data_IF_249538583449
#
_entry.id   IF_249538583449
#
_cell.length_a   1.000
_cell.length_b   1.000
_cell.length_c   1.000
_cell.angle_alpha   90.00
_cell.angle_beta   90.00
_cell.angle_gamma   90.00
#
_symmetry.space_group_name_H-M   'P 1'
#
loop_
_entity.id
_entity.type
_entity.pdbx_description
1 polymer ?
#
# COMPACT_ATOMS: atom_id res chain seq x y z
N UNK A 1 67.29 -33.55 -1.02
CA UNK A 1 66.21 -34.63 -0.91
C UNK A 1 65.92 -35.47 -0.07
N UNK A 2 66.34 -36.34 0.54
CA UNK A 2 65.97 -37.53 1.35
C UNK A 2 65.02 -36.45 2.87
N UNK A 3 66.06 -35.37 3.62
CA UNK A 3 65.32 -34.89 4.01
C UNK A 3 63.86 -33.62 4.04
N UNK A 4 63.98 -33.05 2.83
CA UNK A 4 62.89 -32.81 2.53
C UNK A 4 61.85 -33.27 2.66
N UNK A 5 61.63 -34.81 2.57
CA UNK A 5 60.76 -35.72 2.00
C UNK A 5 60.71 -36.21 4.06
N UNK A 6 61.47 -35.98 4.32
CA UNK A 6 61.54 -36.47 5.93
C UNK A 6 60.19 -34.89 6.28
N UNK A 7 60.65 -34.26 6.09
CA UNK A 7 60.04 -32.43 6.92
C UNK A 7 58.43 -32.90 6.30
N UNK A 8 58.45 -33.13 4.88
CA UNK A 8 57.06 -33.12 4.68
C UNK A 8 56.18 -34.15 5.16
N UNK A 9 56.58 -35.16 5.44
CA UNK A 9 56.12 -36.58 6.13
C UNK A 9 55.60 -36.06 7.20
N UNK A 10 56.86 -35.33 8.42
CA UNK A 10 56.23 -34.60 9.30
C UNK A 10 55.40 -34.03 9.45
N UNK A 11 54.84 -33.11 8.65
CA UNK A 11 54.01 -31.58 8.69
C UNK A 11 52.86 -32.19 7.95
N UNK A 12 52.85 -33.46 7.06
CA UNK A 12 51.65 -34.59 7.48
C UNK A 12 50.47 -35.14 8.24
N UNK A 13 51.84 -35.46 9.35
CA UNK A 13 50.99 -35.98 10.12
C UNK A 13 50.52 -35.47 11.35
N UNK A 14 51.43 -33.93 11.27
CA UNK A 14 51.04 -32.62 12.49
C UNK A 14 49.83 -32.40 11.70
N UNK A 15 49.43 -32.56 10.27
CA UNK A 15 48.60 -31.56 9.82
C UNK A 15 46.91 -32.45 10.30
N UNK A 16 47.40 -34.11 10.02
CA UNK A 16 46.57 -35.08 10.40
C UNK A 16 45.98 -34.75 11.98
N UNK A 17 46.97 -34.54 12.87
CA UNK A 17 46.61 -35.03 13.97
C UNK A 17 45.62 -33.68 14.27
N UNK A 18 46.15 -32.71 14.17
CA UNK A 18 45.58 -31.42 13.76
C UNK A 18 43.34 -31.29 13.17
N UNK A 19 43.84 -32.03 12.51
CA UNK A 19 41.92 -32.47 12.69
C UNK A 19 41.31 -33.53 13.13
N UNK A 20 42.30 -34.80 13.60
CA UNK A 20 41.35 -35.60 14.38
C UNK A 20 41.68 -34.58 15.54
N UNK A 21 42.51 -34.33 16.16
CA UNK A 21 42.04 -33.59 17.59
C UNK A 21 40.83 -32.74 17.81
N UNK A 22 40.23 -32.24 17.09
CA UNK A 22 39.20 -31.05 16.68
C UNK A 22 39.31 -29.52 16.94
N UNK A 23 40.76 -29.59 17.11
CA UNK A 23 41.16 -27.96 17.11
C UNK A 23 40.70 -27.03 16.10
N UNK A 24 40.43 -27.64 14.95
CA UNK A 24 39.33 -27.18 13.76
C UNK A 24 38.15 -27.54 13.47
N UNK A 25 37.38 -26.91 14.68
CA UNK A 25 35.74 -26.94 14.52
C UNK A 25 35.59 -25.79 13.25
N UNK A 26 35.12 -26.94 12.47
CA UNK A 26 33.88 -26.58 11.04
C UNK A 26 33.07 -25.86 11.65
N UNK A 27 33.29 -24.63 12.70
CA UNK A 27 31.96 -23.62 12.78
C UNK A 27 30.95 -23.24 11.73
N UNK A 28 30.00 -23.84 11.74
CA UNK A 28 28.45 -24.31 11.04
C UNK A 28 28.59 -22.74 10.24
N UNK A 29 28.66 -22.68 9.45
CA UNK A 29 28.49 -20.64 9.12
C UNK A 29 26.82 -20.34 8.71
N UNK A 30 26.69 -19.73 8.63
CA UNK A 30 25.29 -18.75 8.48
C UNK A 30 24.35 -19.83 8.06
N UNK A 31 24.57 -20.18 7.54
CA UNK A 31 23.29 -21.11 6.45
C UNK A 31 23.37 -22.34 7.40
N UNK A 32 23.72 -22.55 8.70
CA UNK A 32 23.47 -23.82 9.71
C UNK A 32 22.21 -23.45 10.14
N UNK A 33 22.56 -21.72 11.02
CA UNK A 33 21.28 -20.80 11.52
C UNK A 33 20.28 -20.82 10.68
N UNK A 34 20.24 -20.45 9.57
CA UNK A 34 19.20 -20.31 8.46
C UNK A 34 18.99 -22.03 8.39
N UNK A 35 18.93 -22.68 8.23
CA UNK A 35 18.13 -24.01 7.93
C UNK A 35 17.72 -24.76 9.46
N UNK A 36 18.35 -24.41 10.64
CA UNK A 36 17.38 -24.67 11.80
C UNK A 36 16.27 -24.17 11.98
N UNK A 37 16.65 -22.45 11.89
CA UNK A 37 15.69 -21.65 11.96
C UNK A 37 14.33 -21.65 10.96
N UNK A 38 14.52 -22.38 9.74
CA UNK A 38 13.48 -22.62 9.01
C UNK A 38 13.01 -23.76 9.55
N UNK A 39 13.44 -24.75 10.14
CA UNK A 39 12.92 -26.05 10.44
C UNK A 39 11.95 -25.36 11.48
N UNK A 40 12.46 -24.73 12.34
CA UNK A 40 11.89 -24.43 13.79
C UNK A 40 10.59 -23.80 13.42
N UNK A 41 10.78 -22.53 12.17
CA UNK A 41 9.65 -21.78 11.73
C UNK A 41 8.62 -22.64 10.73
N UNK A 42 8.98 -24.00 9.87
CA UNK A 42 7.94 -24.78 9.47
C UNK A 42 7.37 -25.25 10.00
N UNK A 43 7.07 -25.73 11.31
CA UNK A 43 7.42 -26.36 12.65
C UNK A 43 6.05 -25.57 13.84
N UNK A 44 5.67 -24.34 13.05
CA UNK A 44 4.94 -23.04 13.77
C UNK A 44 5.73 -23.01 14.96
N UNK A 45 7.29 -23.12 15.80
CA UNK A 45 7.98 -22.83 16.97
C UNK A 45 8.54 -21.29 16.61
N UNK A 46 7.96 -20.50 16.25
CA UNK A 46 8.59 -19.01 15.74
C UNK A 46 9.53 -18.06 17.00
N UNK A 47 9.35 -18.52 18.20
CA UNK A 47 10.09 -18.58 19.24
C UNK A 47 11.73 -19.15 18.95
N UNK A 48 11.50 -20.49 18.65
CA UNK A 48 12.71 -21.00 18.52
C UNK A 48 13.32 -20.82 17.80
N UNK A 49 12.75 -20.26 16.48
CA UNK A 49 13.35 -19.60 15.13
C UNK A 49 14.28 -18.12 15.38
N UNK A 50 13.09 -17.59 15.93
CA UNK A 50 13.58 -15.80 16.18
C UNK A 50 15.28 -16.18 17.05
N UNK A 51 15.09 -17.11 17.98
CA UNK A 51 16.38 -17.42 18.99
C UNK A 51 17.17 -18.18 17.65
N UNK A 52 16.92 -18.80 16.89
CA UNK A 52 18.40 -19.78 16.07
C UNK A 52 18.72 -18.41 15.27
N UNK A 53 17.98 -17.93 14.35
CA UNK A 53 18.31 -16.85 13.19
C UNK A 53 19.05 -15.52 14.26
N UNK A 54 18.75 -15.22 15.29
CA UNK A 54 20.06 -14.41 16.28
C UNK A 54 20.95 -14.91 16.50
N UNK A 55 21.01 -16.13 16.90
CA UNK A 55 22.47 -16.37 16.53
C UNK A 55 23.13 -16.39 15.85
N UNK A 56 22.73 -16.83 14.59
CA UNK A 56 22.87 -16.61 13.08
C UNK A 56 23.78 -15.78 12.70
N UNK A 57 23.34 -14.00 12.99
CA UNK A 57 23.29 -12.72 13.34
C UNK A 57 24.53 -12.43 14.11
N UNK A 58 24.89 -13.35 15.18
CA UNK A 58 26.31 -13.45 16.44
C UNK A 58 27.30 -13.77 15.21
N UNK A 59 26.83 -14.64 14.32
CA UNK A 59 27.95 -14.97 13.52
C UNK A 59 28.54 -13.86 12.19
N UNK A 60 26.96 -13.12 11.61
CA UNK A 60 27.28 -12.30 10.65
C UNK A 60 25.86 -11.61 10.56
N UNK A 61 26.23 -10.09 11.71
CA UNK A 61 24.92 -9.11 12.05
C UNK A 61 24.50 -8.68 10.92
N UNK A 62 24.92 -8.65 9.80
CA UNK A 62 24.27 -7.89 8.52
C UNK A 62 23.50 -9.33 7.27
N UNK A 63 24.06 -10.12 7.81
CA UNK A 63 23.06 -10.94 6.65
C UNK A 63 22.08 -10.85 6.21
N UNK A 64 20.85 -10.45 4.83
CA UNK A 64 19.94 -10.10 4.69
C UNK A 64 18.97 -11.10 4.72
N UNK A 65 19.59 -12.46 4.30
CA UNK A 65 19.15 -13.86 4.51
C UNK A 65 17.87 -13.97 5.98
N UNK A 66 19.06 -13.95 7.23
CA UNK A 66 18.68 -14.27 8.46
C UNK A 66 17.70 -13.12 9.18
N UNK A 67 17.92 -11.74 8.56
CA UNK A 67 17.11 -10.45 9.18
C UNK A 67 15.90 -10.67 8.18
N UNK A 68 15.95 -10.75 7.01
CA UNK A 68 14.22 -11.29 6.35
C UNK A 68 13.62 -12.28 7.38
N UNK A 69 14.23 -13.24 7.18
CA UNK A 69 13.93 -14.84 8.23
C UNK A 69 13.11 -13.97 10.02
N UNK A 70 13.93 -13.48 10.32
CA UNK A 70 13.45 -12.65 11.49
C UNK A 70 12.81 -11.77 11.87
N UNK A 71 12.20 -11.21 10.20
CA UNK A 71 11.22 -10.01 9.97
C UNK A 71 9.86 -11.32 10.00
N UNK A 72 10.05 -12.91 9.30
CA UNK A 72 8.66 -13.39 9.50
C UNK A 72 8.63 -13.99 10.17
N UNK A 73 9.55 -14.11 11.03
CA UNK A 73 9.27 -15.21 12.31
C UNK A 73 8.57 -13.99 13.29
N UNK A 74 8.83 -12.70 13.69
CA UNK A 74 8.38 -11.70 14.39
C UNK A 74 7.19 -11.34 14.07
N UNK A 75 6.90 -11.45 12.78
CA UNK A 75 5.62 -10.99 12.41
C UNK A 75 4.37 -12.03 12.68
N UNK A 76 4.71 -12.96 12.47
CA UNK A 76 4.18 -14.64 13.09
C UNK A 76 3.84 -14.39 15.02
N UNK A 77 4.68 -13.97 15.35
CA UNK A 77 4.50 -13.60 17.01
C UNK A 77 3.79 -12.20 17.21
N UNK A 78 3.84 -11.64 16.54
CA UNK A 78 2.80 -10.27 16.06
C UNK A 78 3.56 -9.15 16.61
N UNK A 79 4.88 -9.55 16.96
CA UNK A 79 5.94 -8.41 17.10
C UNK A 79 6.69 -7.44 15.70
N UNK A 80 5.75 -7.07 15.92
CA UNK A 80 5.46 -5.92 14.27
C UNK A 80 6.76 -4.94 14.43
N UNK A 81 7.01 -4.09 15.28
CA UNK A 81 7.78 -3.11 15.51
C UNK A 81 9.23 -3.95 15.08
N UNK A 82 9.58 -5.25 15.63
CA UNK A 82 10.87 -6.03 15.53
C UNK A 82 10.56 -6.14 14.30
N UNK A 83 9.78 -6.98 13.67
CA UNK A 83 9.69 -7.03 11.93
C UNK A 83 9.63 -6.22 10.90
N UNK A 84 9.26 -5.20 11.42
CA UNK A 84 10.05 -3.82 10.35
C UNK A 84 11.25 -3.42 10.37
N UNK A 85 11.79 -3.29 11.72
CA UNK A 85 13.25 -3.69 11.86
C UNK A 85 14.57 -4.45 11.34
N UNK A 86 14.10 -5.91 11.12
CA UNK A 86 14.44 -6.83 10.54
C UNK A 86 14.20 -6.67 8.90
N UNK A 87 12.92 -6.37 8.65
CA UNK A 87 12.99 -6.06 7.07
C UNK A 87 13.39 -4.85 6.36
N UNK A 88 13.94 -3.77 7.40
CA UNK A 88 14.83 -2.59 6.88
C UNK A 88 15.78 -3.19 6.16
N UNK A 89 16.79 -4.31 6.89
CA UNK A 89 18.06 -4.77 7.39
C UNK A 89 17.98 -6.10 6.36
N UNK A 90 17.06 -6.01 5.56
CA UNK A 90 17.02 -7.37 4.19
C UNK A 90 17.09 -6.87 3.21
N UNK A 91 17.51 -7.76 2.09
CA UNK A 91 17.56 -6.45 0.70
C UNK A 91 17.59 -7.87 -0.45
N UNK A 92 17.25 -7.14 -1.60
CA UNK A 92 17.20 -8.36 -2.62
C UNK A 92 15.95 -9.16 -2.80
N UNK A 93 15.05 -8.69 -2.60
CA UNK A 93 13.55 -9.64 -2.47
C UNK A 93 11.97 -8.19 -2.59
N UNK A 94 11.60 -8.42 -3.33
CA UNK A 94 10.10 -7.32 -3.38
C UNK A 94 9.47 -7.66 -2.12
N UNK A 95 9.56 -9.10 -1.93
CA UNK A 95 8.42 -9.19 -0.62
C UNK A 95 9.14 -8.35 0.72
N UNK A 96 10.33 -7.94 1.12
CA UNK A 96 10.58 -6.82 2.29
C UNK A 96 9.50 -6.22 2.15
N UNK A 97 8.82 -5.14 1.27
CA UNK A 97 8.24 -4.05 0.63
C UNK A 97 6.77 -4.26 1.03
N UNK A 98 6.55 -5.88 0.97
CA UNK A 98 4.97 -5.87 1.07
C UNK A 98 5.14 -6.61 2.37
N UNK A 99 6.30 -7.11 2.67
CA UNK A 99 5.51 -8.03 4.65
C UNK A 99 5.73 -6.55 5.36
N UNK A 100 7.08 -5.65 5.09
CA UNK A 100 7.23 -4.53 6.35
C UNK A 100 5.87 -3.57 6.07
N UNK A 101 5.61 -3.19 5.40
CA UNK A 101 4.02 -2.51 5.05
C UNK A 101 2.82 -3.06 5.65
N UNK A 102 3.18 -4.50 5.72
CA UNK A 102 1.69 -5.75 5.96
C UNK A 102 2.36 -5.24 7.94
N UNK A 103 2.86 -4.98 8.45
CA UNK A 103 3.90 -5.21 9.24
C UNK A 103 3.61 -3.92 10.24
N UNK A 104 3.27 -2.54 9.46
CA UNK A 104 2.96 -1.48 10.13
C UNK A 104 1.65 -1.34 9.96
N UNK A 105 0.83 -2.07 9.29
CA UNK A 105 -0.72 -1.97 8.71
C UNK A 105 -1.21 -2.63 9.95
N UNK A 106 -0.53 -4.56 10.48
CA UNK A 106 -0.93 -4.89 11.33
C UNK A 106 -0.63 -4.22 12.86
N UNK A 107 0.31 -3.66 13.05
CA UNK A 107 0.84 -2.80 14.38
C UNK A 107 -0.09 -1.42 14.17
N UNK A 108 -0.94 -0.72 13.36
CA UNK A 108 -2.05 0.22 13.38
C UNK A 108 -3.12 -0.58 13.69
N UNK A 109 -3.84 -1.79 13.19
CA UNK A 109 -4.36 -2.55 13.63
C UNK A 109 -4.66 -2.89 14.84
N UNK A 110 -3.62 -3.02 15.51
CA UNK A 110 -3.33 -3.62 17.15
C UNK A 110 -3.45 -2.71 18.12
N UNK A 111 -3.26 -1.14 17.66
CA UNK A 111 -3.59 -0.03 19.15
C UNK A 111 -4.90 0.67 18.43
N UNK A 112 -5.02 1.50 19.91
CA UNK A 112 -6.23 2.37 20.05
C UNK A 112 -5.94 3.28 19.21
N UNK A 113 -4.89 4.36 19.60
CA UNK A 113 -4.93 5.73 19.35
C UNK A 113 -4.54 6.48 18.28
N UNK A 114 -5.56 6.83 17.60
CA UNK A 114 -6.12 7.19 15.93
C UNK A 114 -4.60 8.05 15.39
N UNK A 115 -3.70 8.68 15.72
CA UNK A 115 -2.75 9.58 15.28
C UNK A 115 -1.70 8.83 15.55
N UNK A 116 -1.30 7.95 15.97
CA UNK A 116 -0.08 6.53 15.64
C UNK A 116 -0.82 5.74 14.70
N UNK A 117 -2.14 5.14 14.97
CA UNK A 117 -2.77 4.76 13.64
C UNK A 117 -2.62 5.43 12.40
N UNK A 118 -2.67 6.76 12.22
CA UNK A 118 -2.43 7.59 11.05
C UNK A 118 -1.11 7.40 10.58
N UNK A 119 0.20 7.44 11.77
CA UNK A 119 1.13 7.23 11.52
C UNK A 119 1.70 6.29 10.92
N UNK A 120 1.35 4.90 11.47
CA UNK A 120 1.81 3.68 11.36
C UNK A 120 1.40 3.63 9.32
N UNK A 121 -0.08 3.37 9.23
CA UNK A 121 -0.82 3.86 7.60
C UNK A 121 0.18 4.53 6.92
N UNK A 122 0.74 5.88 7.39
CA UNK A 122 1.33 6.91 6.84
C UNK A 122 2.98 5.73 6.35
N UNK A 123 3.27 5.42 7.39
CA UNK A 123 4.86 4.47 7.14
C UNK A 123 4.47 2.85 5.95
N UNK A 124 3.34 2.45 6.13
CA UNK A 124 2.64 1.44 5.39
C UNK A 124 2.90 1.89 4.16
N UNK A 125 2.08 2.79 3.66
CA UNK A 125 1.99 4.04 2.22
C UNK A 125 3.41 3.89 1.81
N UNK A 126 4.38 4.84 2.72
CA UNK A 126 5.86 5.10 2.45
C UNK A 126 6.84 3.44 2.09
N UNK A 127 6.21 2.89 2.39
CA UNK A 127 7.11 1.06 2.26
C UNK A 127 6.75 0.54 0.99
N UNK A 128 5.36 0.96 0.80
CA UNK A 128 4.85 0.83 -0.71
C UNK A 128 4.96 1.19 -1.57
N UNK A 129 5.06 2.72 -1.65
CA UNK A 129 5.27 3.22 -2.47
C UNK A 129 7.33 3.04 -3.34
N UNK A 130 8.51 2.66 -2.44
CA UNK A 130 9.26 2.03 -2.45
C UNK A 130 9.26 0.95 -3.27
N UNK A 131 7.97 0.36 -2.54
CA UNK A 131 8.37 -1.68 -3.22
C UNK A 131 7.61 -0.58 -4.75
N UNK A 132 7.13 -0.35 -5.08
CA UNK A 132 5.92 -0.11 -6.30
C UNK A 132 7.27 0.42 -7.38
N UNK A 133 7.64 1.59 -6.94
CA UNK A 133 9.40 1.97 -7.55
C UNK A 133 10.21 0.91 -7.94
N UNK A 134 10.70 0.43 -6.85
CA UNK A 134 11.90 -0.44 -7.18
C UNK A 134 10.78 -1.51 -8.07
N UNK A 135 9.44 -2.50 -7.69
CA UNK A 135 8.82 -3.35 -8.88
C UNK A 135 7.81 -3.07 -9.16
N UNK A 136 7.65 -2.03 -9.94
CA UNK A 136 6.55 -1.58 -11.06
C UNK A 136 5.29 -2.30 -11.57
N UNK A 137 5.80 -3.62 -11.84
CA UNK A 137 4.88 -4.64 -12.47
C UNK A 137 4.47 -5.38 -10.86
N UNK A 138 4.67 -5.30 -10.09
CA UNK A 138 4.23 -5.79 -8.84
C UNK A 138 2.79 -5.51 -8.56
N UNK A 139 1.33 -6.45 -8.76
CA UNK A 139 0.38 -6.29 -8.33
C UNK A 139 0.34 -6.22 -6.96
N UNK A 140 0.27 -6.91 -6.07
CA UNK A 140 0.28 -7.29 -4.28
C UNK A 140 0.55 -5.81 -3.79
N UNK A 141 1.88 -5.49 -3.86
CA UNK A 141 2.25 -3.95 -2.98
C UNK A 141 1.09 -3.08 -3.61
N UNK A 142 0.79 -2.81 -4.75
CA UNK A 142 -0.11 -1.77 -5.19
C UNK A 142 -1.52 -2.02 -4.62
N UNK A 143 -2.19 -3.51 -4.91
CA UNK A 143 -3.25 -3.58 -3.81
C UNK A 143 -2.98 -3.38 -2.40
N UNK A 144 -2.14 -3.45 -1.62
CA UNK A 144 -1.26 -3.27 -0.49
C UNK A 144 -2.20 -1.39 -0.53
N UNK A 145 -1.23 -0.74 -1.24
CA UNK A 145 -1.25 0.38 -1.59
C UNK A 145 -2.36 0.75 -1.10
N UNK A 146 -3.36 0.51 -2.18
CA UNK A 146 -4.43 1.20 -1.84
C UNK A 146 -5.71 0.94 -0.99
N UNK A 147 -5.21 -0.71 -0.16
CA UNK A 147 -6.15 -0.90 0.68
C UNK A 147 -5.36 -0.02 1.86
N UNK A 148 -4.27 0.60 1.94
CA UNK A 148 -3.96 1.14 3.31
C UNK A 148 -4.44 2.93 3.07
N UNK A 149 -4.60 3.26 1.92
CA UNK A 149 -4.68 4.63 1.27
C UNK A 149 -6.35 4.37 1.68
N UNK A 150 -7.07 3.67 1.22
CA UNK A 150 -8.66 3.49 1.70
C UNK A 150 -8.41 3.70 3.33
N UNK A 151 -8.15 3.17 4.34
CA UNK A 151 -7.97 2.98 5.43
C UNK A 151 -7.72 4.32 6.00
N UNK A 152 -6.98 5.31 5.19
CA UNK A 152 -6.31 6.72 6.03
C UNK A 152 -7.49 7.16 5.42
N UNK A 153 -8.30 7.42 4.17
CA UNK A 153 -9.51 7.97 4.25
C UNK A 153 -10.47 7.96 4.95
N UNK A 154 -10.70 6.58 4.97
CA UNK A 154 -12.27 6.09 5.84
C UNK A 154 -11.46 6.99 7.25
N UNK A 155 -10.27 6.93 7.83
CA UNK A 155 -10.07 7.79 9.28
C UNK A 155 -10.96 8.57 9.13
N UNK A 156 -10.01 9.32 8.52
CA UNK A 156 -10.26 11.23 8.26
C UNK A 156 -11.90 11.27 8.31
N UNK A 157 -12.23 10.48 7.15
CA UNK A 157 -14.05 11.26 7.40
C UNK A 157 -15.01 10.68 8.58
N UNK A 158 -14.79 9.62 9.05
CA UNK A 158 -15.14 9.58 10.18
C UNK A 158 -14.48 10.40 11.80
N UNK A 159 -13.39 11.26 11.59
CA UNK A 159 -13.65 12.03 12.43
C UNK A 159 -14.34 13.21 11.95
N UNK A 160 -14.19 13.84 10.87
CA UNK A 160 -15.01 14.78 10.56
C UNK A 160 -16.49 14.66 10.85
N UNK A 161 -17.56 13.60 10.35
CA UNK A 161 -18.53 13.54 11.08
C UNK A 161 -18.60 13.23 12.63
N UNK A 162 -17.85 12.95 13.11
CA UNK A 162 -17.54 13.44 14.89
C UNK A 162 -17.93 14.53 14.89
N UNK A 163 -17.08 15.38 14.18
CA UNK A 163 -16.84 16.85 14.71
C UNK A 163 -18.00 17.49 14.44
N UNK A 164 -18.64 17.32 13.43
CA UNK A 164 -19.99 17.96 13.10
C UNK A 164 -20.82 17.39 13.95
N UNK A 165 -21.05 16.36 14.78
CA UNK A 165 -22.21 16.29 15.46
C UNK A 165 -22.07 16.48 16.50
N UNK A 166 -20.34 17.01 17.30
CA UNK A 166 -21.03 17.40 18.46
C UNK A 166 -20.50 19.50 18.40
N UNK A 167 -20.19 19.94 17.54
CA UNK A 167 -21.20 21.15 16.78
C UNK A 167 -22.37 20.86 17.35
N UNK A 168 -23.14 20.47 16.15
CA UNK A 168 -24.69 20.30 16.60
C UNK A 168 -25.39 19.78 17.71
N UNK A 169 -24.66 19.31 18.49
CA UNK A 169 -25.12 19.08 20.40
C UNK A 169 -25.09 20.49 21.27
N UNK A 170 -23.67 21.05 20.51
CA UNK A 170 -23.51 22.38 21.55
C UNK A 170 -24.78 23.32 20.97
N UNK A 171 -24.88 23.45 19.99
CA UNK A 171 -25.87 24.43 19.29
C UNK A 171 -27.44 24.25 19.78
N UNK A 172 -27.65 22.80 20.23
CA UNK A 172 -28.90 22.57 20.80
C UNK A 172 -28.85 22.54 21.90
N UNK A 173 -28.12 22.34 22.98
CA UNK A 173 -27.96 23.01 24.60
C UNK A 173 -27.77 24.39 24.44
N UNK A 174 -27.32 25.58 23.36
CA UNK A 174 -27.64 26.57 23.84
C UNK A 174 -28.79 27.47 23.14
N UNK A 175 -29.43 26.13 22.39
CA UNK A 175 -31.06 27.10 21.66
C UNK A 175 -31.98 26.67 23.16
N UNK A 176 -31.69 25.67 23.68
CA UNK A 176 -32.66 25.14 25.02
C UNK A 176 -32.50 26.06 26.52
N UNK A 177 -31.33 26.61 26.36
CA UNK A 177 -30.81 27.69 27.41
C UNK A 177 -31.22 29.06 27.63
N UNK A 178 -31.50 29.20 25.98
CA UNK A 178 -32.29 30.84 25.60
C UNK A 178 -33.71 30.77 25.55
N UNK A 179 -34.67 29.52 25.74
CA UNK A 179 -35.96 29.57 25.73
C UNK A 179 -36.53 30.20 27.10
N UNK A 180 -35.44 29.25 28.29
CA UNK A 180 -36.34 29.77 29.58
C UNK A 180 -36.22 30.99 30.04
N UNK A 181 -35.31 31.97 29.54
CA UNK A 181 -35.38 33.20 29.88
C UNK A 181 -35.94 34.44 29.50
N UNK A 182 -37.34 34.39 28.67
CA UNK A 182 -38.27 35.01 27.99
C UNK A 182 -40.05 34.66 28.47
N UNK A 183 -39.60 34.04 29.77
CA UNK A 183 -41.00 34.00 30.37
C UNK A 183 -42.14 34.70 31.30
N UNK A 184 -41.22 35.32 31.84
CA UNK A 184 -41.09 36.41 33.26
C UNK A 184 -41.45 38.15 33.30
N UNK A 185 -41.85 38.47 32.13
CA UNK A 185 -41.97 40.22 31.48
C UNK A 185 -42.62 40.44 30.74
N UNK A 186 -44.20 40.28 31.01
CA UNK A 186 -44.91 41.02 31.01
C UNK A 186 -46.21 40.44 31.53
N UNK A 187 -46.45 40.86 32.64
CA UNK A 187 -48.10 41.34 33.54
C UNK A 187 -48.51 42.71 33.92
N UNK A 188 -48.79 43.50 33.57
CA UNK A 188 -49.34 44.81 33.76
C UNK A 188 -49.80 45.61 33.14
N UNK A 189 -50.89 45.73 32.78
CA UNK A 189 -52.31 47.35 32.18
C UNK A 189 -52.41 46.67 31.04
N UNK A 190 -53.85 46.11 30.80
CA UNK A 190 -55.06 46.37 29.99
C UNK A 190 -55.37 47.66 30.63
N UNK A 191 -55.15 48.63 29.89
CA UNK A 191 -57.13 48.86 29.39
C UNK A 191 -56.91 50.43 28.55
N UNK A 192 -58.18 50.56 28.23
CA UNK A 192 -58.41 51.46 27.07
C UNK A 192 -58.57 51.65 25.65
N UNK A 193 -59.64 51.91 24.74
CA UNK A 193 -59.44 53.04 23.62
C UNK A 193 -59.36 52.38 22.45
N UNK A 194 -60.22 51.78 21.68
CA UNK A 194 -61.24 52.09 20.47
C UNK A 194 -60.85 52.77 19.54
N UNK A 195 -60.40 52.25 18.42
CA UNK A 195 -61.05 52.32 17.11
C UNK A 195 -60.97 53.25 16.17
N UNK A 196 -61.09 52.74 14.70
CA UNK A 196 -61.40 53.36 12.86
C UNK A 196 -59.84 53.85 12.38
N UNK A 197 -60.36 53.04 11.33
CA UNK A 197 -60.12 53.53 9.70
C UNK A 197 -58.46 53.47 9.07
N UNK A 198 -57.73 52.85 8.43
CA UNK A 198 -58.72 52.71 6.89
C UNK A 198 -57.72 53.54 5.83
N UNK A 199 -56.91 52.59 4.75
CA UNK A 199 -56.74 53.07 3.20
C UNK A 199 -55.35 53.40 3.49
N UNK A 200 -54.50 53.26 2.08
CA UNK A 200 -54.65 52.51 0.94
C UNK A 200 -53.50 52.28 0.27
N UNK A 201 -53.56 51.46 -1.21
CA UNK A 201 -52.56 51.50 -2.23
C UNK A 201 -51.16 51.04 -1.74
N UNK A 202 -50.80 50.04 -3.04
CA UNK A 202 -51.28 49.77 -4.13
C UNK A 202 -49.92 48.90 -4.76
N UNK A 203 -50.48 48.03 -6.25
CA UNK A 203 -49.84 47.81 -7.27
C UNK A 203 -48.39 46.87 -6.95
N UNK A 204 -47.81 45.94 -7.86
CA UNK A 204 -48.10 45.02 -8.80
C UNK A 204 -46.86 44.58 -9.67
N UNK A 205 -47.43 43.40 -10.50
CA UNK A 205 -46.34 42.71 -11.56
C UNK A 205 -45.01 42.49 -10.80
N UNK A 206 -43.99 41.05 -11.22
CA UNK A 206 -44.88 40.53 -13.03
C UNK A 206 -44.07 39.16 -13.03
N UNK A 207 -44.25 38.57 -13.72
CA UNK A 207 -43.64 37.22 -14.49
C UNK A 207 -42.35 37.31 -15.55
N UNK A 208 -41.55 36.81 -15.50
CA UNK A 208 -41.40 36.01 -16.73
C UNK A 208 -39.62 36.01 -17.08
N UNK A 209 -39.13 35.20 -18.34
CA UNK A 209 -38.22 35.29 -18.70
C UNK A 209 -36.48 35.44 -18.28
N UNK A 210 -35.36 34.86 -18.76
CA UNK A 210 -34.78 34.13 -19.90
C UNK A 210 -33.48 33.38 -20.07
N UNK A 211 -32.94 32.51 -20.79
CA UNK A 211 -33.27 31.74 -21.98
C UNK A 211 -32.62 30.52 -21.96
N UNK A 212 -32.90 29.44 -22.89
CA UNK A 212 -32.03 28.10 -23.56
C UNK A 212 -30.77 28.46 -24.47
N UNK A 213 -30.06 28.09 -24.76
CA UNK A 213 -29.12 28.18 -26.64
C UNK A 213 -28.69 26.23 -25.88
N UNK A 214 -28.80 25.43 -27.63
CA UNK A 214 -28.14 24.37 -27.58
C UNK A 214 -27.38 25.10 -28.86
N UNK A 215 -25.96 24.17 -29.29
CA UNK A 215 -25.91 24.26 -30.50
C UNK A 215 -25.79 22.46 -31.01
N UNK A 216 -25.53 21.94 -32.12
CA UNK A 216 -25.51 20.67 -32.82
C UNK A 216 -24.07 21.69 -33.96
N UNK A 217 -22.95 20.58 -34.93
CA UNK A 217 -23.41 20.22 -35.27
C UNK A 217 -21.54 19.87 -36.16
N UNK A 218 -22.45 18.38 -36.59
CA UNK A 218 -21.59 17.31 -37.87
C UNK A 218 -20.22 17.13 -38.10
N UNK A 219 -19.49 15.96 -37.93
CA UNK A 219 -19.19 15.43 -39.14
C UNK A 219 -17.64 15.84 -39.59
N UNK A 220 -16.53 15.53 -39.82
CA UNK A 220 -16.19 14.87 -41.34
C UNK A 220 -15.13 13.61 -41.19
N UNK A 221 -15.22 13.24 -42.27
CA UNK A 221 -14.27 11.82 -42.28
C UNK A 221 -13.07 12.02 -43.05
N UNK A 222 -12.12 11.42 -42.19
CA UNK A 222 -11.11 10.50 -43.58
C UNK A 222 -10.89 9.37 -43.43
N UNK A 223 -10.78 8.41 -44.56
CA UNK A 223 -10.13 6.90 -44.75
C UNK A 223 -8.81 6.82 -45.79
N UNK A 224 -7.62 6.73 -45.18
CA UNK A 224 -6.98 5.91 -45.78
C UNK A 224 -6.15 4.81 -45.16
N UNK A 225 -5.68 3.79 -46.05
CA UNK A 225 -5.01 2.57 -45.34
C UNK A 225 -4.14 2.51 -46.56
N UNK A 226 -2.75 1.72 -46.22
CA UNK A 226 -1.74 0.85 -46.59
C UNK A 226 -1.67 -0.07 -45.76
N UNK A 227 -1.67 -1.86 -46.60
CA UNK A 227 -1.11 -3.26 -45.41
C UNK A 227 0.48 -2.77 -45.78
N UNK A 228 1.29 -3.48 -44.69
CA UNK A 228 2.02 -4.72 -44.86
C UNK A 228 1.93 -5.58 -43.39
N UNK A 229 1.83 -7.13 -43.93
CA UNK A 229 1.76 -7.94 -43.36
C UNK A 229 3.02 -8.59 -42.84
N UNK A 230 3.03 -9.92 -42.19
CA UNK A 230 4.30 -10.67 -41.72
C UNK A 230 5.02 -9.41 -40.34
N UNK A 231 5.31 -10.49 -39.64
CA UNK A 231 5.09 -12.19 -38.77
C UNK A 231 4.78 -12.15 -37.41
N UNK A 232 4.28 -13.10 -37.57
CA UNK A 232 3.85 -13.73 -35.81
C UNK A 232 5.59 -14.71 -35.47
N UNK A 233 6.00 -14.06 -34.14
CA UNK A 233 6.75 -15.05 -33.67
C UNK A 233 7.44 -13.63 -31.96
N UNK A 234 7.51 -14.35 -30.81
CA UNK A 234 7.85 -13.33 -29.69
C UNK A 234 6.60 -12.96 -29.31
N UNK A 235 5.20 -12.99 -28.86
CA UNK A 235 4.68 -12.54 -27.54
C UNK A 235 4.97 -13.46 -26.55
N UNK A 236 5.59 -12.86 -25.60
CA UNK A 236 5.62 -13.06 -24.64
C UNK A 236 6.53 -12.33 -23.41
N UNK A 237 7.88 -11.52 -24.39
CA UNK A 237 8.80 -10.89 -24.06
C UNK A 237 9.08 -9.26 -24.00
N UNK A 238 7.56 -8.86 -24.49
CA UNK A 238 7.13 -7.58 -25.03
C UNK A 238 6.57 -6.48 -23.87
N UNK A 239 6.31 -7.21 -22.39
CA UNK A 239 5.54 -6.79 -21.21
C UNK A 239 6.20 -6.24 -20.49
N UNK A 240 7.69 -6.76 -20.26
CA UNK A 240 8.63 -6.31 -19.56
C UNK A 240 9.30 -5.07 -19.84
N UNK A 241 9.35 -5.18 -21.77
CA UNK A 241 10.40 -3.91 -21.68
C UNK A 241 9.58 -2.51 -21.62
N UNK A 242 8.48 -2.10 -21.71
CA UNK A 242 7.76 -1.03 -22.00
C UNK A 242 7.44 -0.36 -20.67
N UNK A 243 7.71 -0.95 -19.52
CA UNK A 243 8.30 -0.71 -18.27
C UNK A 243 9.68 -0.09 -18.09
N UNK A 244 10.51 -0.50 -18.41
CA UNK A 244 12.04 -0.30 -18.04
C UNK A 244 12.07 1.34 -18.43
N UNK A 245 11.65 1.85 -19.03
CA UNK A 245 11.60 3.25 -19.46
C UNK A 245 11.42 4.17 -18.84
N UNK A 246 10.68 4.34 -17.57
CA UNK A 246 10.50 5.20 -16.73
C UNK A 246 11.99 5.81 -15.61
N UNK A 247 13.04 6.50 -16.28
CA UNK A 247 13.98 7.08 -15.85
C UNK A 247 13.88 6.41 -14.41
N UNK A 248 15.38 5.92 -13.90
CA UNK A 248 15.74 6.30 -12.37
C UNK A 248 15.64 7.96 -11.77
N UNK A 249 14.53 8.23 -11.69
CA UNK A 249 14.65 9.67 -10.71
C UNK A 249 14.94 9.88 -9.41
N UNK A 250 15.84 9.54 -9.12
CA UNK A 250 15.18 9.73 -7.62
C UNK A 250 15.73 11.07 -7.14
N UNK A 251 14.24 11.77 -6.77
CA UNK A 251 14.27 12.81 -6.18
C UNK A 251 12.96 12.51 -5.23
N UNK A 252 13.51 12.88 -4.53
CA UNK A 252 13.45 12.92 -2.59
C UNK A 252 12.49 14.23 -2.76
N UNK A 253 11.58 14.56 -3.62
CA UNK A 253 10.03 15.68 -3.42
C UNK A 253 9.15 14.11 -3.74
N UNK A 254 8.46 14.77 -2.64
CA UNK A 254 7.22 13.79 -2.56
C UNK A 254 6.35 13.59 -3.19
N UNK A 255 6.04 15.15 -4.06
CA UNK A 255 4.65 15.31 -4.50
C UNK A 255 5.39 14.45 -6.00
N UNK A 256 6.65 14.66 -6.43
CA UNK A 256 6.65 13.64 -7.77
C UNK A 256 6.49 12.46 -7.76
N UNK A 257 6.99 11.54 -6.72
CA UNK A 257 6.85 10.33 -6.24
C UNK A 257 5.00 9.80 -5.90
N UNK A 258 4.09 10.86 -5.30
CA UNK A 258 2.98 10.14 -5.73
C UNK A 258 2.23 10.38 -6.75
N UNK A 259 2.91 11.77 -8.19
CA UNK A 259 2.80 11.79 -9.01
C UNK A 259 3.08 10.01 -9.70
N UNK A 260 4.34 9.67 -9.64
CA UNK A 260 5.07 8.53 -10.38
C UNK A 260 4.09 7.30 -10.68
N UNK A 261 3.52 6.96 -8.90
CA UNK A 261 3.03 6.23 -8.68
C UNK A 261 1.79 6.50 -9.08
N UNK A 262 1.02 6.94 -9.01
CA UNK A 262 -0.51 7.57 -9.49
C UNK A 262 -0.15 6.92 -11.48
N UNK A 263 0.76 7.43 -12.01
CA UNK A 263 1.03 6.79 -13.21
C UNK A 263 1.18 5.58 -13.59
N UNK A 264 1.87 4.85 -12.56
CA UNK A 264 1.95 3.41 -12.87
C UNK A 264 1.04 2.41 -12.26
N UNK A 265 -0.13 3.32 -11.81
CA UNK A 265 -1.46 2.93 -11.31
C UNK A 265 -2.42 2.76 -12.50
N UNK A 266 -2.36 3.55 -13.31
CA UNK A 266 -3.34 4.25 -14.28
C UNK A 266 -2.41 3.56 -15.34
N UNK A 267 -1.35 3.43 -15.44
CA UNK A 267 -0.38 2.54 -16.85
C UNK A 267 -1.51 1.19 -16.72
N UNK A 268 -1.18 0.20 -15.46
CA UNK A 268 -1.87 -0.97 -15.14
C UNK A 268 -3.29 -1.26 -15.62
N UNK A 269 -4.06 -0.12 -14.77
CA UNK A 269 -5.37 -0.55 -14.97
C UNK A 269 -6.10 -0.74 -16.19
N UNK A 270 -5.25 0.41 -17.52
CA UNK A 270 -4.85 -0.09 -18.70
C UNK A 270 -4.78 -0.86 -19.12
N UNK A 271 -3.89 -1.78 -19.02
CA UNK A 271 -3.29 -3.09 -19.12
C UNK A 271 -4.10 -3.91 -19.32
N UNK A 272 -4.71 -4.00 -17.96
CA UNK A 272 -5.82 -4.80 -17.30
C UNK A 272 -7.32 -5.15 -18.44
N UNK A 273 -7.46 -4.12 -18.54
CA UNK A 273 -8.55 -3.59 -19.15
C UNK A 273 -8.26 -3.90 -20.89
N UNK A 274 -7.00 -4.04 -21.53
CA UNK A 274 -6.99 -4.34 -22.84
C UNK A 274 -6.75 -5.99 -22.36
N UNK A 275 -6.25 -6.37 -21.71
CA UNK A 275 -6.19 -7.94 -21.33
C UNK A 275 -7.43 -8.53 -21.63
N UNK A 276 -8.33 -7.77 -20.94
CA UNK A 276 -9.48 -8.13 -20.38
C UNK A 276 -10.48 -7.99 -21.90
N UNK A 277 -10.51 -7.26 -22.79
CA UNK A 277 -11.04 -7.10 -23.79
C UNK A 277 -10.53 -8.16 -24.91
N UNK A 278 -9.54 -8.06 -24.85
CA UNK A 278 -8.49 -9.40 -26.07
C UNK A 278 -9.46 -10.91 -25.28
N UNK A 279 -9.05 -11.13 -24.20
CA UNK A 279 -9.88 -12.24 -23.47
C UNK A 279 -11.44 -12.52 -23.96
N UNK A 280 -11.90 -11.11 -23.92
CA UNK A 280 -13.61 -11.16 -24.53
C UNK A 280 -13.79 -11.39 -26.13
N UNK A 281 -12.96 -11.31 -27.05
CA UNK A 281 -12.45 -11.10 -28.52
C UNK A 281 -12.32 -12.47 -28.83
N UNK A 282 -11.08 -12.89 -28.35
CA UNK A 282 -11.04 -14.55 -28.62
C UNK A 282 -12.69 -15.33 -27.93
N UNK A 283 -13.04 -15.26 -27.29
CA UNK A 283 -14.19 -15.69 -26.58
C UNK A 283 -15.46 -15.51 -27.78
N UNK A 284 -14.96 -14.01 -28.04
CA UNK A 284 -16.68 -14.50 -29.51
C UNK A 284 -16.16 -15.07 -30.82
N UNK A 285 -14.72 -14.45 -31.09
CA UNK A 285 -14.59 -15.10 -32.73
C UNK A 285 -14.78 -17.31 -32.41
N UNK A 286 -14.44 -17.62 -31.31
CA UNK A 286 -14.41 -19.25 -31.32
C UNK A 286 -15.64 -19.41 -30.84
N UNK A 287 -16.75 -18.99 -31.10
CA UNK A 287 -18.31 -18.89 -31.04
C UNK A 287 -18.87 -19.06 -32.55
N UNK A 288 -18.13 -18.64 -33.55
CA UNK A 288 -18.88 -18.32 -34.92
C UNK A 288 -18.22 -19.48 -35.67
N UNK A 289 -17.55 -20.41 -35.01
CA UNK A 289 -16.89 -21.27 -35.20
C UNK A 289 -17.64 -22.83 -35.42
N UNK A 290 -19.48 -22.79 -35.42
CA UNK A 290 -20.04 -23.57 -35.42
C UNK A 290 -20.37 -24.56 -36.20
N UNK A 291 -19.59 -25.78 -36.40
CA UNK A 291 -19.09 -26.83 -37.44
C UNK A 291 -20.06 -27.65 -38.41
N UNK A 292 -19.94 -26.53 -39.63
CA UNK A 292 -20.48 -27.00 -40.60
C UNK A 292 -19.58 -28.37 -41.30
N UNK A 293 -20.41 -29.39 -40.90
CA UNK A 293 -20.04 -30.67 -41.41
C UNK A 293 -20.94 -31.73 -40.80
#
# INVERSE_FOLDING_TARGET
MKIISIISGILIVALMVLFFTGVISFDGGVNEFIIMGNRAYAANNYEQAVQTYQKGLEKNSEEPRLNYNLGQASYNLSNYNEAINYYSKSSGKVDKYINSGNSSVRLAESIDDAVQKQQLYQQALETYKQGILAFPQNVPLKYNYEYVKSKLDNQQNNNEEQGENQENNEEQENNQNQQDNNSEQNQQNEDSSENEQNKDSGQQDSEENQQSSQEENNNDQDKEGSHQNETQEEKEDSEEQNASQMQESDSSDPEQNDSNIAQILKMLEKQEQESLKNNQEVKKSTKEDEYDW
#
